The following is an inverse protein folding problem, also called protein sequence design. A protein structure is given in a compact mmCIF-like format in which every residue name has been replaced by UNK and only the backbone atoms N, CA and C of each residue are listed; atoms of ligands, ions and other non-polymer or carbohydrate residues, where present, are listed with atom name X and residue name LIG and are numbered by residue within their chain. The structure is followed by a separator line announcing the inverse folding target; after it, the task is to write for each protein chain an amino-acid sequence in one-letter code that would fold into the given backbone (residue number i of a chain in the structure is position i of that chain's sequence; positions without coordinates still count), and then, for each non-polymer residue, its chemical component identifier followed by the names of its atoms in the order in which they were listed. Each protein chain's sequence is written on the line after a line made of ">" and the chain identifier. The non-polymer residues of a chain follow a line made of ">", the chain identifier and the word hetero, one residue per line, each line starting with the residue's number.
data_IF_785354454259
#
_entry.id   IF_785354454259
#
_cell.length_a   1.000
_cell.length_b   1.000
_cell.length_c   1.000
_cell.angle_alpha   90.00
_cell.angle_beta   90.00
_cell.angle_gamma   90.00
#
_symmetry.space_group_name_H-M   'P 1'
#
loop_
_entity.id
_entity.type
_entity.pdbx_description
1 polymer ?
#
# COMPACT_ATOMS: atom_id res chain seq x y z
N UNK A 1 79.96 -25.84 -14.66
CA UNK A 1 78.97 -25.60 -13.25
C UNK A 1 78.02 -24.13 -13.42
N UNK A 2 77.38 -24.59 -13.27
CA UNK A 2 75.47 -23.77 -14.31
C UNK A 2 75.81 -22.30 -13.87
N UNK A 3 75.40 -21.81 -14.93
CA UNK A 3 75.35 -20.16 -14.95
C UNK A 3 73.50 -19.88 -14.15
N UNK A 4 73.39 -18.66 -13.74
CA UNK A 4 72.11 -19.17 -12.79
C UNK A 4 71.40 -18.88 -13.58
N UNK A 5 69.71 -18.93 -13.25
CA UNK A 5 68.78 -18.39 -14.39
C UNK A 5 68.29 -17.02 -14.02
N UNK A 6 66.79 -16.81 -15.25
CA UNK A 6 67.02 -15.20 -15.13
C UNK A 6 65.84 -15.04 -14.57
N UNK A 7 65.97 -13.67 -13.98
CA UNK A 7 64.93 -12.56 -13.09
C UNK A 7 63.82 -12.77 -14.30
N UNK A 8 62.30 -13.19 -14.67
CA UNK A 8 61.29 -12.25 -15.33
C UNK A 8 60.35 -12.00 -14.07
N UNK A 9 59.53 -10.69 -13.97
CA UNK A 9 58.28 -10.33 -13.59
C UNK A 9 57.54 -11.06 -13.84
N UNK A 10 56.63 -11.57 -13.14
CA UNK A 10 55.27 -12.26 -13.99
C UNK A 10 53.82 -10.70 -13.90
N UNK A 11 53.36 -10.72 -15.20
CA UNK A 11 52.46 -9.77 -14.37
C UNK A 11 51.15 -10.13 -14.00
N UNK A 12 50.99 -10.28 -12.94
CA UNK A 12 50.03 -11.08 -12.06
C UNK A 12 49.07 -9.72 -11.98
N UNK A 13 47.59 -10.13 -12.97
CA UNK A 13 46.50 -8.70 -13.13
C UNK A 13 45.57 -9.55 -11.62
N UNK A 14 46.29 -9.11 -10.35
CA UNK A 14 44.88 -9.05 -9.52
C UNK A 14 44.06 -8.91 -9.73
N UNK A 15 43.02 -9.70 -9.83
CA UNK A 15 41.07 -9.52 -9.66
C UNK A 15 41.15 -9.31 -8.43
N UNK A 16 40.49 -8.02 -8.21
CA UNK A 16 40.26 -7.28 -7.02
C UNK A 16 38.95 -8.02 -6.58
N UNK A 17 38.94 -9.23 -5.99
CA UNK A 17 37.68 -9.89 -5.49
C UNK A 17 37.43 -8.64 -3.90
N UNK A 18 37.04 -8.12 -4.53
CA UNK A 18 36.53 -7.07 -3.63
C UNK A 18 35.11 -5.60 -4.19
N UNK A 19 34.37 -6.37 -4.55
CA UNK A 19 33.33 -5.72 -5.27
C UNK A 19 32.24 -6.89 -5.35
N UNK A 20 31.94 -7.31 -4.55
CA UNK A 20 30.41 -8.31 -4.30
C UNK A 20 30.11 -8.37 -3.05
N UNK A 21 30.77 -7.32 -2.14
CA UNK A 21 29.94 -7.36 -0.77
C UNK A 21 28.64 -6.21 -0.60
N UNK A 22 29.15 -5.36 -1.29
CA UNK A 22 28.30 -3.99 -0.85
C UNK A 22 26.67 -3.74 -1.95
N UNK A 23 26.54 -4.65 -2.84
CA UNK A 23 25.63 -4.49 -3.20
C UNK A 23 24.11 -5.42 -3.11
N UNK A 24 24.40 -6.01 -1.95
CA UNK A 24 23.43 -6.60 -1.28
C UNK A 24 22.64 -5.97 0.25
N UNK A 25 23.15 -4.98 0.58
CA UNK A 25 22.49 -4.35 1.54
C UNK A 25 21.46 -3.41 0.80
N UNK A 26 21.18 -2.86 -0.07
CA UNK A 26 19.71 -2.14 -0.25
C UNK A 26 18.45 -2.37 -1.02
N UNK A 27 17.85 -3.84 -0.61
CA UNK A 27 16.68 -4.50 -0.75
C UNK A 27 16.19 -4.75 0.26
N UNK A 28 15.86 -3.62 0.91
CA UNK A 28 14.62 -3.76 2.33
C UNK A 28 13.74 -2.14 1.79
N UNK A 29 13.54 -1.60 0.91
CA UNK A 29 12.66 -0.85 0.49
C UNK A 29 11.45 -1.57 -0.19
N UNK A 30 10.24 -1.90 0.11
CA UNK A 30 9.45 -2.15 -0.50
C UNK A 30 8.60 -2.84 0.09
N UNK A 31 7.58 -1.67 0.43
CA UNK A 31 6.05 -1.97 0.55
C UNK A 31 5.49 -2.58 2.44
N UNK A 32 5.05 -1.91 2.97
CA UNK A 32 4.17 -2.08 4.25
C UNK A 32 3.10 -2.31 2.89
N UNK A 33 3.14 -3.78 2.79
CA UNK A 33 1.81 -4.71 1.95
C UNK A 33 1.31 -5.29 3.04
N UNK A 34 0.45 -3.96 4.18
CA UNK A 34 -0.72 -5.02 4.79
C UNK A 34 -1.29 -6.18 4.14
N UNK A 35 -1.30 -7.28 5.52
CA UNK A 35 -1.47 -8.66 4.42
C UNK A 35 -2.45 -8.89 4.06
N UNK A 36 -2.41 -9.57 2.84
CA UNK A 36 -3.66 -9.83 2.05
C UNK A 36 -4.65 -10.93 2.90
N UNK A 37 -5.49 -9.91 3.54
CA UNK A 37 -6.51 -11.12 4.45
C UNK A 37 -7.21 -10.69 5.47
N UNK A 38 -7.14 -9.58 5.96
CA UNK A 38 -8.53 -9.08 6.44
C UNK A 38 -9.31 -8.01 5.61
N UNK A 39 -10.37 -9.26 5.06
CA UNK A 39 -11.24 -8.39 4.63
C UNK A 39 -12.39 -7.35 5.29
N UNK A 40 -12.88 -6.53 4.95
CA UNK A 40 -13.19 -5.23 5.62
C UNK A 40 -14.08 -5.77 6.64
N UNK A 41 -15.08 -6.56 6.17
CA UNK A 41 -15.88 -7.53 7.01
C UNK A 41 -14.96 -7.52 8.52
N UNK A 42 -13.94 -7.80 8.68
CA UNK A 42 -13.12 -7.72 10.10
C UNK A 42 -13.41 -6.72 10.89
N UNK A 43 -14.08 -5.57 10.55
CA UNK A 43 -14.43 -4.57 10.81
C UNK A 43 -15.61 -4.04 11.16
N UNK A 44 -16.64 -4.76 10.91
CA UNK A 44 -17.88 -4.77 11.10
C UNK A 44 -18.26 -4.78 12.68
N UNK A 45 -18.80 -3.71 13.43
CA UNK A 45 -19.33 -3.34 14.53
C UNK A 45 -18.31 -2.95 15.20
N UNK A 46 -16.99 -2.62 14.47
CA UNK A 46 -15.90 -1.22 15.18
C UNK A 46 -16.33 -0.13 15.06
N UNK A 47 -15.39 0.80 14.61
CA UNK A 47 -15.74 2.05 13.98
C UNK A 47 -15.34 2.26 13.08
N UNK A 48 -16.13 3.36 12.07
CA UNK A 48 -16.30 4.05 10.81
C UNK A 48 -14.30 4.12 10.32
N UNK A 49 -13.84 4.63 11.68
CA UNK A 49 -12.35 5.32 11.25
C UNK A 49 -11.30 3.38 10.95
N UNK A 50 -11.51 2.48 11.90
CA UNK A 50 -10.67 1.24 12.38
C UNK A 50 -11.46 0.53 10.01
N UNK A 51 -12.54 1.04 9.67
CA UNK A 51 -13.03 0.61 8.54
C UNK A 51 -11.97 0.77 7.44
N UNK A 52 -12.24 2.22 7.55
CA UNK A 52 -11.10 3.22 6.24
C UNK A 52 -9.88 3.11 6.67
N UNK A 53 -9.36 2.36 7.45
CA UNK A 53 -8.22 2.23 7.45
C UNK A 53 -7.55 1.57 5.66
N UNK A 54 -8.28 1.19 5.11
CA UNK A 54 -8.41 0.55 3.54
C UNK A 54 -9.61 1.56 3.49
N UNK A 55 -8.92 2.18 1.84
CA UNK A 55 -9.35 3.08 1.47
C UNK A 55 -10.61 2.19 0.21
N UNK A 56 -10.44 1.19 0.32
CA UNK A 56 -11.45 -0.09 -0.43
C UNK A 56 -12.55 -0.41 0.17
N UNK A 57 -12.51 0.03 1.33
CA UNK A 57 -13.71 -0.24 2.23
C UNK A 57 -14.78 0.37 2.25
N UNK A 58 -16.04 0.04 2.44
CA UNK A 58 -17.36 1.03 2.58
C UNK A 58 -17.76 0.98 3.94
N UNK A 59 -17.61 1.90 4.56
CA UNK A 59 -18.54 1.68 5.99
C UNK A 59 -19.97 2.13 6.11
N UNK A 60 -20.79 1.45 6.47
CA UNK A 60 -22.63 1.67 6.79
C UNK A 60 -23.02 1.87 8.06
N UNK A 61 -22.54 3.09 8.31
CA UNK A 61 -23.71 3.76 9.42
C UNK A 61 -24.84 3.12 10.01
N UNK A 62 -25.99 2.60 9.25
CA UNK A 62 -27.21 2.29 9.32
C UNK A 62 -27.58 0.80 10.14
N UNK A 63 -26.14 0.38 10.35
CA UNK A 63 -26.19 -1.41 10.54
C UNK A 63 -24.76 -1.30 10.73
N UNK A 64 -23.79 -0.67 11.07
CA UNK A 64 -22.20 -0.82 11.36
C UNK A 64 -21.55 -1.47 11.07
N UNK A 65 -21.92 -1.78 9.35
CA UNK A 65 -20.94 -2.58 8.34
C UNK A 65 -20.16 -2.20 7.82
N UNK A 66 -18.86 -2.92 7.98
CA UNK A 66 -17.78 -3.01 7.39
C UNK A 66 -17.65 -3.41 5.91
N UNK A 67 -17.85 -2.89 4.36
CA UNK A 67 -17.65 -4.05 3.25
C UNK A 67 -16.93 -3.94 2.35
N UNK A 68 -15.96 -4.73 0.98
CA UNK A 68 -15.36 -4.20 0.25
C UNK A 68 -16.26 -2.97 -0.58
N UNK A 69 -15.87 -1.78 -1.37
CA UNK A 69 -16.29 -1.55 -1.89
C UNK A 69 -15.72 -1.20 -3.39
N UNK A 70 -16.14 -1.15 -4.14
CA UNK A 70 -15.29 -1.11 -5.96
C UNK A 70 -15.41 0.07 -6.10
N UNK A 71 -13.77 0.26 -6.11
CA UNK A 71 -13.14 1.70 -6.30
C UNK A 71 -13.72 2.09 -8.32
N UNK A 72 -14.62 0.73 -8.73
CA UNK A 72 -14.91 1.49 -10.40
C UNK A 72 -16.16 2.29 -9.96
N UNK A 73 -16.86 2.64 -9.19
CA UNK A 73 -18.01 3.72 -9.16
C UNK A 73 -17.63 4.46 -8.00
N UNK A 74 -17.38 6.31 -8.43
CA UNK A 74 -17.37 7.04 -7.66
C UNK A 74 -18.41 7.19 -6.48
N UNK A 75 -19.59 6.37 -6.40
CA UNK A 75 -20.71 6.72 -5.33
C UNK A 75 -20.96 5.16 -5.26
N UNK A 76 -21.57 4.85 -4.09
CA UNK A 76 -21.89 3.50 -3.56
C UNK A 76 -23.22 3.51 -4.28
N UNK A 77 -23.50 2.80 -4.85
CA UNK A 77 -25.16 2.12 -5.00
C UNK A 77 -25.95 1.76 -3.67
N UNK A 78 -27.27 2.79 -3.54
CA UNK A 78 -28.22 2.27 -2.45
C UNK A 78 -28.48 0.93 -2.03
N UNK A 79 -28.21 -0.14 -2.67
CA UNK A 79 -28.63 -1.45 -2.51
C UNK A 79 -27.30 -1.66 -1.38
N UNK A 80 -26.17 -1.48 -1.14
CA UNK A 80 -25.17 -1.61 -0.07
C UNK A 80 -25.39 -1.19 1.14
N UNK A 81 -25.38 0.25 1.09
CA UNK A 81 -25.95 1.26 2.25
C UNK A 81 -26.23 2.61 1.47
N UNK A 82 -27.82 2.87 2.35
CA UNK A 82 -28.09 4.04 1.80
C UNK A 82 -26.74 5.46 1.85
N UNK A 83 -26.91 5.91 0.77
CA UNK A 83 -25.89 7.00 0.40
C UNK A 83 -25.51 7.73 1.72
N UNK A 84 -26.11 8.28 2.25
CA UNK A 84 -26.58 9.19 3.02
C UNK A 84 -26.04 8.81 4.77
N UNK A 85 -25.89 7.57 4.84
CA UNK A 85 -24.86 6.17 5.81
C UNK A 85 -23.78 5.61 5.31
N UNK A 86 -23.83 6.17 4.18
CA UNK A 86 -22.20 5.47 3.59
C UNK A 86 -20.94 6.39 3.70
N UNK A 87 -20.07 6.12 4.08
CA UNK A 87 -19.05 6.61 4.25
C UNK A 87 -17.73 5.76 3.32
N UNK A 88 -17.07 5.89 2.50
CA UNK A 88 -15.67 5.88 1.85
C UNK A 88 -14.82 6.66 1.56
N UNK A 89 -13.18 6.02 2.16
CA UNK A 89 -12.37 7.07 1.37
C UNK A 89 -11.85 8.03 3.14
N UNK A 90 -12.88 8.41 3.69
CA UNK A 90 -13.43 9.37 4.49
C UNK A 90 -14.31 9.02 5.83
N UNK A 91 -14.00 9.27 6.72
CA UNK A 91 -15.12 8.66 8.03
C UNK A 91 -16.28 9.55 8.20
N UNK A 92 -15.86 10.95 7.79
CA UNK A 92 -16.67 12.30 8.09
C UNK A 92 -17.90 12.51 6.79
N UNK A 93 -19.00 12.71 6.96
CA UNK A 93 -19.51 12.61 5.57
C UNK A 93 -19.12 13.57 4.11
N UNK A 94 -19.00 12.56 3.37
CA UNK A 94 -18.91 13.05 1.95
C UNK A 94 -20.31 14.01 1.27
N UNK A 95 -21.27 13.31 2.31
CA UNK A 95 -22.61 13.70 0.82
C UNK A 95 -24.09 14.13 1.67
N UNK A 96 -23.67 15.24 2.44
CA UNK A 96 -24.99 16.36 2.73
C UNK A 96 -24.31 17.64 3.37
N UNK A 97 -24.99 18.80 2.87
CA UNK A 97 -25.46 19.87 3.50
C UNK A 97 -23.86 20.88 4.80
N UNK A 98 -23.44 19.51 5.59
CA UNK A 98 -22.61 19.65 6.54
C UNK A 98 -21.15 19.88 6.82
N UNK A 99 -20.99 18.94 4.67
CA UNK A 99 -19.67 19.01 4.57
C UNK A 99 -19.59 20.23 3.02
N UNK A 100 -18.98 21.59 3.64
CA UNK A 100 -18.59 22.67 2.79
C UNK A 100 -18.09 21.98 1.52
N UNK A 101 -17.34 21.18 1.56
CA UNK A 101 -16.21 20.61 0.23
C UNK A 101 -16.49 19.57 -0.66
N UNK A 102 -17.96 19.11 -0.19
CA UNK A 102 -18.59 18.62 -0.90
C UNK A 102 -19.49 18.59 -2.43
N UNK A 103 -19.13 19.68 -3.13
CA UNK A 103 -19.41 20.07 -3.72
C UNK A 103 -19.58 19.12 -5.66
N UNK A 104 -20.87 18.68 -5.72
CA UNK A 104 -21.19 17.26 -6.56
C UNK A 104 -22.54 18.32 -7.80
N UNK A 105 -22.45 19.68 -8.00
CA UNK A 105 -23.42 20.37 -8.69
C UNK A 105 -22.77 20.16 -9.96
N UNK A 106 -22.21 19.48 -10.74
CA UNK A 106 -21.74 18.77 -12.36
C UNK A 106 -22.08 17.64 -12.61
N UNK A 107 -22.53 16.34 -11.89
CA UNK A 107 -22.43 15.23 -11.83
C UNK A 107 -23.83 14.59 -11.72
#
# INVERSE_FOLDING_TARGET
>A
MVPGGARGPTPRCGLPLAGGALLLLLITAGAAQEPPGAGCSQNTNRSCEECLKNVSCLWCNANNACLDYPVRKILPPGSLCKLSSARWGVCWGLFKEQNPYAKFDKW
#
